data_IF_114268877249
#
_entry.id   IF_114268877249
#
_cell.length_a   1.000
_cell.length_b   1.000
_cell.length_c   1.000
_cell.angle_alpha   90.00
_cell.angle_beta   90.00
_cell.angle_gamma   90.00
#
_symmetry.space_group_name_H-M   'P 1'
#
loop_
_entity.id
_entity.type
_entity.pdbx_description
1 polymer ?
2 non-polymer ?
3 non-polymer ?
4 non-polymer ?
5 non-polymer ?
6 non-polymer ?
7 water ?
#
# COMPACT_ATOMS: atom_id res chain seq x y z
N UNK A 11 -23.06 6.36 2.71
CA UNK A 11 -21.90 5.49 2.58
C UNK A 11 -20.81 5.77 3.61
N UNK A 12 -19.98 4.76 3.87
CA UNK A 12 -18.96 4.86 4.91
C UNK A 12 -18.04 6.07 4.71
N UNK A 13 -17.72 6.38 3.45
CA UNK A 13 -16.76 7.45 3.16
C UNK A 13 -17.42 8.63 2.46
N UNK A 14 -18.73 8.80 2.65
CA UNK A 14 -19.45 9.92 2.04
C UNK A 14 -18.78 11.24 2.38
N UNK A 15 -18.49 12.03 1.34
CA UNK A 15 -17.90 13.34 1.52
C UNK A 15 -16.40 13.37 1.69
N UNK A 16 -15.74 12.22 1.82
CA UNK A 16 -14.30 12.19 2.00
C UNK A 16 -13.58 12.34 0.68
N UNK A 17 -12.49 13.10 0.68
CA UNK A 17 -11.60 13.21 -0.47
C UNK A 17 -10.32 12.43 -0.14
N UNK A 18 -9.99 11.44 -0.99
CA UNK A 18 -8.96 10.46 -0.66
C UNK A 18 -8.02 10.33 -1.86
N UNK A 19 -6.71 10.45 -1.61
CA UNK A 19 -5.71 10.21 -2.63
C UNK A 19 -5.23 8.77 -2.51
N UNK A 20 -5.20 8.06 -3.65
CA UNK A 20 -4.81 6.65 -3.67
C UNK A 20 -3.65 6.48 -4.64
N UNK A 21 -2.49 6.08 -4.11
CA UNK A 21 -1.35 5.69 -4.93
C UNK A 21 -1.44 4.21 -5.31
N UNK A 22 -0.64 3.81 -6.29
CA UNK A 22 -0.30 2.41 -6.44
C UNK A 22 -1.06 1.56 -7.45
N UNK A 23 -1.92 2.14 -8.26
CA UNK A 23 -2.54 1.34 -9.34
C UNK A 23 -1.53 1.12 -10.45
N UNK A 24 -1.32 -0.15 -10.84
CA UNK A 24 -0.58 -0.44 -12.06
C UNK A 24 -1.33 -1.47 -12.91
N UNK A 25 -2.02 -2.43 -12.29
CA UNK A 25 -2.90 -3.36 -13.01
C UNK A 25 -4.25 -3.42 -12.32
N UNK A 26 -5.20 -4.12 -12.95
CA UNK A 26 -6.50 -4.28 -12.29
C UNK A 26 -6.45 -5.35 -11.20
N UNK A 27 -5.30 -5.98 -10.97
CA UNK A 27 -5.13 -6.83 -9.80
C UNK A 27 -4.37 -6.13 -8.67
N UNK A 28 -3.91 -4.91 -8.90
CA UNK A 28 -3.27 -4.13 -7.84
C UNK A 28 -4.20 -3.98 -6.64
N UNK A 29 -3.63 -4.13 -5.44
CA UNK A 29 -4.45 -3.88 -4.24
C UNK A 29 -5.08 -2.49 -4.31
N UNK A 30 -4.32 -1.50 -4.82
CA UNK A 30 -4.82 -0.14 -4.89
C UNK A 30 -6.03 0.01 -5.81
N UNK A 31 -6.11 -0.81 -6.87
CA UNK A 31 -7.30 -0.72 -7.72
C UNK A 31 -8.54 -1.07 -6.92
N UNK A 32 -8.45 -2.12 -6.09
CA UNK A 32 -9.59 -2.54 -5.29
C UNK A 32 -9.87 -1.57 -4.15
N UNK A 33 -8.83 -0.99 -3.55
CA UNK A 33 -9.04 0.08 -2.58
C UNK A 33 -9.84 1.21 -3.22
N UNK A 34 -9.42 1.65 -4.41
CA UNK A 34 -10.09 2.75 -5.07
C UNK A 34 -11.53 2.39 -5.42
N UNK A 35 -11.75 1.18 -5.93
CA UNK A 35 -13.10 0.74 -6.29
C UNK A 35 -14.01 0.73 -5.07
N UNK A 36 -13.57 0.07 -4.00
CA UNK A 36 -14.40 -0.03 -2.79
C UNK A 36 -14.62 1.36 -2.19
N UNK A 37 -13.58 2.20 -2.15
CA UNK A 37 -13.74 3.54 -1.61
C UNK A 37 -14.78 4.35 -2.37
N UNK A 38 -14.76 4.27 -3.71
CA UNK A 38 -15.75 5.01 -4.49
C UNK A 38 -17.16 4.47 -4.23
N UNK A 39 -17.29 3.16 -4.13
CA UNK A 39 -18.59 2.56 -3.83
C UNK A 39 -19.09 2.95 -2.44
N UNK A 40 -18.17 3.33 -1.55
CA UNK A 40 -18.52 3.81 -0.21
C UNK A 40 -18.69 5.32 -0.16
N UNK A 41 -18.70 5.99 -1.31
CA UNK A 41 -19.01 7.41 -1.37
C UNK A 41 -17.81 8.35 -1.43
N UNK A 42 -16.59 7.84 -1.48
CA UNK A 42 -15.42 8.71 -1.48
C UNK A 42 -15.20 9.36 -2.84
N UNK A 43 -14.61 10.55 -2.83
CA UNK A 43 -14.13 11.21 -4.03
C UNK A 43 -12.62 11.06 -4.09
N UNK A 44 -12.10 10.55 -5.20
CA UNK A 44 -10.70 10.14 -5.27
C UNK A 44 -9.85 11.04 -6.16
N UNK A 45 -8.56 11.08 -5.82
CA UNK A 45 -7.48 11.45 -6.73
C UNK A 45 -6.53 10.26 -6.80
N UNK A 46 -6.22 9.79 -8.01
CA UNK A 46 -5.30 8.68 -8.19
C UNK A 46 -3.93 9.19 -8.61
N UNK A 47 -2.88 8.50 -8.18
CA UNK A 47 -1.54 8.78 -8.70
C UNK A 47 -0.96 7.54 -9.37
N UNK A 48 -0.11 7.77 -10.35
CA UNK A 48 0.46 6.67 -11.11
C UNK A 48 1.93 6.91 -11.39
N UNK A 49 2.67 5.81 -11.51
CA UNK A 49 4.11 5.83 -11.75
C UNK A 49 4.41 5.38 -13.18
N UNK A 50 5.00 6.29 -13.97
CA UNK A 50 5.68 6.03 -15.23
C UNK A 50 4.75 5.70 -16.41
N UNK A 51 3.95 4.64 -16.29
CA UNK A 51 3.11 4.19 -17.40
C UNK A 51 1.74 4.86 -17.30
N UNK A 52 1.72 6.18 -17.51
CA UNK A 52 0.51 6.93 -17.18
C UNK A 52 -0.64 6.61 -18.14
N UNK A 53 -0.36 6.35 -19.42
CA UNK A 53 -1.45 5.99 -20.33
C UNK A 53 -2.04 4.64 -19.97
N UNK A 54 -1.18 3.67 -19.65
CA UNK A 54 -1.65 2.36 -19.18
C UNK A 54 -2.54 2.51 -17.96
N UNK A 55 -2.09 3.29 -16.97
CA UNK A 55 -2.82 3.44 -15.71
C UNK A 55 -4.13 4.19 -15.94
N UNK A 56 -4.12 5.20 -16.81
CA UNK A 56 -5.33 5.96 -17.08
C UNK A 56 -6.44 5.06 -17.60
N UNK A 57 -6.09 4.10 -18.46
CA UNK A 57 -7.13 3.22 -18.98
C UNK A 57 -7.69 2.31 -17.91
N UNK A 58 -6.90 1.98 -16.89
CA UNK A 58 -7.40 1.23 -15.74
C UNK A 58 -8.28 2.12 -14.88
N UNK A 59 -7.84 3.36 -14.63
CA UNK A 59 -8.65 4.30 -13.87
C UNK A 59 -10.00 4.52 -14.57
N UNK A 60 -10.03 4.48 -15.91
CA UNK A 60 -11.29 4.60 -16.65
C UNK A 60 -12.29 3.50 -16.33
N UNK A 61 -11.85 2.39 -15.73
CA UNK A 61 -12.73 1.29 -15.39
C UNK A 61 -13.22 1.36 -13.95
N UNK A 62 -12.83 2.38 -13.18
CA UNK A 62 -13.36 2.56 -11.85
C UNK A 62 -14.84 2.95 -11.91
N UNK A 63 -15.57 2.73 -10.81
CA UNK A 63 -17.01 3.08 -10.82
C UNK A 63 -17.32 4.52 -11.18
N UNK A 64 -16.49 5.47 -10.77
CA UNK A 64 -16.76 6.88 -11.04
C UNK A 64 -15.49 7.54 -11.59
N UNK A 65 -15.71 8.60 -12.37
CA UNK A 65 -14.60 9.33 -12.98
C UNK A 65 -13.78 10.03 -11.90
N UNK A 66 -12.46 9.84 -11.94
CA UNK A 66 -11.58 10.47 -10.98
C UNK A 66 -10.27 10.81 -11.67
N UNK A 67 -9.64 11.92 -11.31
CA UNK A 67 -8.41 12.33 -12.01
C UNK A 67 -7.21 11.50 -11.61
N UNK A 68 -6.32 11.33 -12.57
CA UNK A 68 -5.04 10.64 -12.38
C UNK A 68 -3.91 11.66 -12.57
N UNK A 69 -2.99 11.72 -11.61
CA UNK A 69 -1.82 12.58 -11.70
C UNK A 69 -0.57 11.73 -11.49
N UNK A 70 0.57 12.24 -11.93
CA UNK A 70 1.81 11.47 -11.93
C UNK A 70 2.54 11.61 -10.59
N UNK A 71 3.05 10.48 -10.09
CA UNK A 71 3.91 10.52 -8.90
C UNK A 71 4.92 9.38 -8.96
N UNK A 72 6.17 9.73 -9.15
CA UNK A 72 7.32 8.86 -8.92
C UNK A 72 7.89 9.27 -7.57
N UNK A 73 7.79 8.38 -6.56
CA UNK A 73 8.22 8.78 -5.23
C UNK A 73 9.73 8.93 -5.09
N UNK A 74 10.51 8.55 -6.11
CA UNK A 74 11.94 8.86 -6.11
C UNK A 74 12.23 10.22 -6.74
N UNK A 75 11.22 10.92 -7.22
CA UNK A 75 11.38 12.21 -7.88
C UNK A 75 11.03 13.33 -6.89
N UNK A 76 12.05 14.07 -6.46
CA UNK A 76 11.86 15.14 -5.49
C UNK A 76 10.89 16.20 -6.00
N UNK A 77 10.95 16.50 -7.29
CA UNK A 77 10.06 17.54 -7.83
C UNK A 77 8.62 17.06 -7.86
N UNK A 78 8.38 15.79 -8.17
CA UNK A 78 7.02 15.26 -8.08
C UNK A 78 6.45 15.43 -6.67
N UNK A 79 7.28 15.15 -5.65
CA UNK A 79 6.83 15.24 -4.27
C UNK A 79 6.65 16.69 -3.83
N UNK A 80 7.57 17.56 -4.22
CA UNK A 80 7.51 18.95 -3.80
C UNK A 80 6.37 19.72 -4.48
N UNK A 81 5.84 19.21 -5.59
CA UNK A 81 4.70 19.82 -6.25
C UNK A 81 3.39 19.06 -6.00
N UNK A 82 3.45 17.95 -5.26
CA UNK A 82 2.29 17.06 -5.19
C UNK A 82 1.07 17.76 -4.57
N UNK A 83 1.27 18.45 -3.44
CA UNK A 83 0.15 19.09 -2.78
C UNK A 83 -0.52 20.11 -3.70
N UNK A 84 0.29 20.92 -4.39
CA UNK A 84 -0.25 21.89 -5.34
C UNK A 84 -1.00 21.19 -6.47
N UNK A 85 -0.47 20.07 -6.96
CA UNK A 85 -1.12 19.39 -8.08
C UNK A 85 -2.40 18.69 -7.63
N UNK A 86 -2.44 18.21 -6.38
CA UNK A 86 -3.69 17.67 -5.84
C UNK A 86 -4.72 18.77 -5.68
N UNK A 87 -4.32 19.91 -5.10
CA UNK A 87 -5.23 21.03 -4.93
C UNK A 87 -5.79 21.50 -6.26
N UNK A 88 -5.01 21.42 -7.34
CA UNK A 88 -5.52 21.80 -8.64
C UNK A 88 -6.67 20.90 -9.08
N UNK A 89 -6.69 19.65 -8.63
CA UNK A 89 -7.75 18.72 -9.00
C UNK A 89 -8.97 18.83 -8.10
N UNK A 90 -8.78 19.05 -6.80
CA UNK A 90 -9.92 19.05 -5.87
C UNK A 90 -10.44 20.45 -5.59
N UNK A 91 -9.72 21.50 -5.96
CA UNK A 91 -10.23 22.85 -5.78
C UNK A 91 -9.53 23.53 -4.63
N UNK A 92 -9.28 24.84 -4.81
CA UNK A 92 -8.38 25.58 -3.91
C UNK A 92 -8.83 25.50 -2.45
N UNK A 93 -10.14 25.55 -2.20
CA UNK A 93 -10.62 25.61 -0.83
C UNK A 93 -10.96 24.27 -0.21
N UNK A 94 -10.29 23.22 -0.69
CA UNK A 94 -10.63 21.85 -0.30
C UNK A 94 -9.37 21.10 0.08
N UNK A 95 -9.51 20.17 1.01
CA UNK A 95 -8.40 19.41 1.55
C UNK A 95 -8.68 17.92 1.42
N UNK A 96 -7.62 17.13 1.58
CA UNK A 96 -7.76 15.68 1.61
C UNK A 96 -8.16 15.20 3.00
N UNK A 97 -9.02 14.18 3.04
CA UNK A 97 -9.30 13.47 4.28
C UNK A 97 -8.54 12.18 4.41
N UNK A 98 -8.02 11.64 3.32
CA UNK A 98 -7.36 10.35 3.36
C UNK A 98 -6.25 10.28 2.34
N UNK A 99 -5.24 9.48 2.67
CA UNK A 99 -4.11 9.21 1.79
C UNK A 99 -3.81 7.73 1.90
N UNK A 100 -3.69 7.05 0.76
CA UNK A 100 -3.39 5.62 0.73
C UNK A 100 -2.03 5.42 0.05
N UNK A 101 -1.08 4.86 0.80
CA UNK A 101 0.21 4.43 0.26
C UNK A 101 0.09 2.95 -0.08
N UNK A 102 0.11 2.62 -1.37
CA UNK A 102 0.02 1.24 -1.82
C UNK A 102 1.12 1.02 -2.86
N UNK A 103 2.35 1.30 -2.42
CA UNK A 103 3.52 1.39 -3.28
C UNK A 103 4.59 0.45 -2.74
N UNK A 104 5.12 -0.41 -3.61
CA UNK A 104 6.19 -1.31 -3.21
C UNK A 104 7.06 -1.65 -4.39
N UNK A 105 8.35 -1.82 -4.14
CA UNK A 105 9.26 -2.28 -5.18
C UNK A 105 10.54 -2.80 -4.54
N UNK A 106 11.07 -3.88 -5.10
CA UNK A 106 12.38 -4.38 -4.73
C UNK A 106 12.96 -5.02 -5.99
N UNK A 107 14.17 -4.64 -6.39
CA UNK A 107 14.80 -5.26 -7.55
C UNK A 107 14.87 -6.78 -7.38
N UNK A 108 14.92 -7.49 -8.51
CA UNK A 108 14.89 -8.95 -8.46
C UNK A 108 16.04 -9.52 -7.63
N UNK A 109 17.18 -8.84 -7.59
CA UNK A 109 18.30 -9.30 -6.77
C UNK A 109 17.95 -9.34 -5.29
N UNK A 110 16.96 -8.59 -4.86
CA UNK A 110 16.53 -8.60 -3.47
C UNK A 110 15.34 -9.48 -3.17
N UNK A 111 14.83 -10.23 -4.16
CA UNK A 111 13.59 -11.00 -4.01
C UNK A 111 13.73 -12.45 -4.45
N UNK A 112 14.93 -13.02 -4.38
CA UNK A 112 15.07 -14.46 -4.55
C UNK A 112 15.65 -14.94 -5.86
N UNK A 113 15.95 -14.06 -6.83
CA UNK A 113 16.59 -14.53 -8.05
C UNK A 113 18.03 -14.93 -7.79
N UNK A 114 18.60 -14.48 -6.67
CA UNK A 114 19.91 -14.90 -6.21
C UNK A 114 19.86 -15.03 -4.68
N UNK A 115 20.89 -15.58 -4.05
CA UNK A 115 20.88 -15.69 -2.59
C UNK A 115 20.76 -14.33 -1.89
N UNK A 116 20.24 -14.38 -0.65
CA UNK A 116 20.02 -13.18 0.15
C UNK A 116 21.26 -12.29 0.21
N UNK A 117 22.44 -12.89 0.38
CA UNK A 117 23.67 -12.13 0.51
C UNK A 117 24.13 -11.48 -0.78
N UNK A 118 23.55 -11.84 -1.93
CA UNK A 118 24.04 -11.36 -3.21
C UNK A 118 23.28 -10.14 -3.73
N UNK A 119 22.36 -9.59 -2.94
CA UNK A 119 21.71 -8.35 -3.31
C UNK A 119 22.65 -7.18 -3.04
N UNK A 120 23.06 -6.41 -4.04
CA UNK A 120 23.93 -5.26 -3.80
C UNK A 120 23.16 -4.15 -3.10
N UNK A 121 23.88 -3.34 -2.33
CA UNK A 121 23.17 -2.31 -1.57
C UNK A 121 22.46 -1.32 -2.49
N UNK A 122 23.02 -1.01 -3.66
CA UNK A 122 22.33 -0.10 -4.56
C UNK A 122 20.90 -0.57 -4.84
N UNK A 123 20.72 -1.89 -4.97
CA UNK A 123 19.39 -2.44 -5.23
C UNK A 123 18.53 -2.39 -3.99
N UNK A 124 19.07 -2.84 -2.85
CA UNK A 124 18.34 -2.79 -1.59
C UNK A 124 17.91 -1.36 -1.28
N UNK A 125 18.84 -0.40 -1.46
CA UNK A 125 18.53 0.99 -1.17
C UNK A 125 17.39 1.50 -2.03
N UNK A 126 17.36 1.12 -3.31
CA UNK A 126 16.25 1.52 -4.17
C UNK A 126 14.93 0.96 -3.63
N UNK A 127 14.94 -0.32 -3.24
CA UNK A 127 13.72 -0.91 -2.70
C UNK A 127 13.27 -0.27 -1.39
N UNK A 128 14.20 0.06 -0.51
CA UNK A 128 13.81 0.70 0.75
C UNK A 128 13.32 2.12 0.49
N UNK A 129 13.93 2.81 -0.47
CA UNK A 129 13.45 4.14 -0.86
C UNK A 129 11.97 4.10 -1.25
N UNK A 130 11.63 3.20 -2.18
CA UNK A 130 10.28 3.16 -2.72
C UNK A 130 9.30 2.55 -1.72
N UNK A 131 9.72 1.52 -1.00
CA UNK A 131 8.80 0.73 -0.17
C UNK A 131 8.62 1.29 1.23
N UNK A 132 9.62 1.99 1.77
CA UNK A 132 9.57 2.44 3.16
C UNK A 132 9.75 3.94 3.33
N UNK A 133 10.84 4.52 2.83
CA UNK A 133 11.06 5.95 3.03
C UNK A 133 9.94 6.77 2.40
N UNK A 134 9.40 6.32 1.27
CA UNK A 134 8.37 7.10 0.59
C UNK A 134 7.08 7.20 1.40
N UNK A 135 6.89 6.34 2.41
CA UNK A 135 5.74 6.56 3.29
C UNK A 135 5.89 7.87 4.05
N UNK A 136 7.10 8.16 4.53
CA UNK A 136 7.36 9.48 5.11
C UNK A 136 7.28 10.59 4.07
N UNK A 137 7.85 10.36 2.87
CA UNK A 137 7.82 11.39 1.81
C UNK A 137 6.39 11.78 1.47
N UNK A 138 5.52 10.79 1.31
CA UNK A 138 4.13 11.05 0.93
C UNK A 138 3.39 11.81 2.02
N UNK A 139 3.62 11.41 3.28
CA UNK A 139 3.02 12.11 4.41
C UNK A 139 3.54 13.54 4.51
N UNK A 140 4.85 13.75 4.34
CA UNK A 140 5.40 15.10 4.35
C UNK A 140 4.73 15.98 3.31
N UNK A 141 4.51 15.43 2.11
CA UNK A 141 3.97 16.23 1.02
C UNK A 141 2.50 16.57 1.25
N UNK A 142 1.72 15.66 1.84
CA UNK A 142 0.27 15.81 1.86
C UNK A 142 -0.32 16.24 3.20
N UNK A 143 0.34 15.98 4.33
CA UNK A 143 -0.17 16.49 5.60
C UNK A 143 -0.54 17.98 5.56
N UNK A 144 0.21 18.86 4.90
CA UNK A 144 -0.20 20.28 4.86
C UNK A 144 -1.56 20.54 4.23
N UNK A 145 -2.09 19.60 3.43
CA UNK A 145 -3.42 19.78 2.85
C UNK A 145 -4.39 18.71 3.33
N UNK A 146 -4.20 18.20 4.54
CA UNK A 146 -5.11 17.23 5.13
C UNK A 146 -5.97 17.86 6.22
N UNK A 147 -7.22 17.40 6.30
CA UNK A 147 -8.17 17.85 7.31
C UNK A 147 -7.96 17.11 8.63
N UNK A 148 -8.20 17.77 9.75
CA UNK A 148 -8.31 17.05 11.03
C UNK A 148 -9.34 15.93 10.92
N UNK A 149 -9.08 14.85 11.66
CA UNK A 149 -9.84 13.62 11.52
C UNK A 149 -9.37 12.74 10.40
N UNK A 150 -8.40 13.20 9.60
CA UNK A 150 -7.97 12.46 8.43
C UNK A 150 -7.11 11.26 8.77
N UNK A 151 -6.72 10.55 7.71
CA UNK A 151 -6.16 9.21 7.87
C UNK A 151 -5.18 8.91 6.75
N UNK A 152 -3.98 8.47 7.12
CA UNK A 152 -2.99 7.96 6.17
C UNK A 152 -2.87 6.46 6.41
N UNK A 153 -3.01 5.66 5.34
CA UNK A 153 -2.96 4.21 5.47
C UNK A 153 -1.93 3.68 4.47
N UNK A 154 -1.06 2.77 4.94
CA UNK A 154 -0.12 2.13 4.03
C UNK A 154 -0.27 0.61 4.07
N UNK A 155 0.23 -0.06 3.04
CA UNK A 155 0.11 -1.51 2.93
C UNK A 155 1.38 -2.19 3.45
N UNK A 156 1.18 -3.21 4.26
CA UNK A 156 2.25 -3.91 4.97
C UNK A 156 2.14 -5.40 4.64
N UNK A 157 3.25 -6.13 4.84
CA UNK A 157 3.27 -7.60 4.76
C UNK A 157 4.09 -8.02 5.97
N UNK A 158 3.42 -8.59 6.98
CA UNK A 158 3.99 -8.81 8.31
C UNK A 158 5.43 -9.31 8.24
N UNK A 159 6.40 -8.50 8.68
CA UNK A 159 7.82 -8.88 8.57
C UNK A 159 8.44 -9.29 9.90
N UNK A 160 7.62 -9.63 10.90
CA UNK A 160 8.09 -9.97 12.23
C UNK A 160 9.00 -11.19 12.26
N UNK A 161 8.88 -12.07 11.26
CA UNK A 161 9.72 -13.25 11.11
C UNK A 161 10.30 -13.24 9.70
N UNK A 162 11.50 -13.79 9.54
CA UNK A 162 12.08 -13.83 8.20
C UNK A 162 11.25 -14.74 7.30
N UNK A 163 10.95 -14.25 6.09
CA UNK A 163 10.29 -15.04 5.07
C UNK A 163 11.24 -15.22 3.89
N UNK A 164 11.84 -16.39 3.69
CA UNK A 164 12.66 -16.60 2.49
C UNK A 164 11.87 -16.43 1.20
N UNK A 165 10.53 -16.42 1.27
CA UNK A 165 9.75 -16.15 0.08
C UNK A 165 9.94 -14.73 -0.44
N UNK A 166 10.36 -13.78 0.41
CA UNK A 166 10.40 -12.36 0.03
C UNK A 166 11.72 -11.66 0.32
N UNK A 167 12.64 -12.26 1.11
CA UNK A 167 13.98 -11.74 1.32
C UNK A 167 13.99 -10.24 1.63
N UNK A 168 14.68 -9.42 0.84
CA UNK A 168 14.86 -8.03 1.24
C UNK A 168 13.57 -7.22 1.20
N UNK A 169 12.51 -7.67 0.52
CA UNK A 169 11.26 -6.95 0.67
C UNK A 169 10.77 -6.99 2.10
N UNK A 170 11.05 -8.08 2.81
CA UNK A 170 10.64 -8.18 4.21
C UNK A 170 11.42 -7.20 5.06
N UNK A 171 12.71 -7.04 4.79
CA UNK A 171 13.50 -6.01 5.47
C UNK A 171 12.91 -4.62 5.23
N UNK A 172 12.51 -4.33 3.98
CA UNK A 172 11.89 -3.05 3.69
C UNK A 172 10.59 -2.86 4.46
N UNK A 173 9.78 -3.93 4.61
CA UNK A 173 8.55 -3.80 5.38
C UNK A 173 8.84 -3.58 6.86
N UNK A 174 9.91 -4.18 7.38
CA UNK A 174 10.30 -3.89 8.77
C UNK A 174 10.62 -2.40 8.93
N UNK A 175 11.34 -1.83 7.97
CA UNK A 175 11.61 -0.40 8.00
C UNK A 175 10.32 0.40 7.88
N UNK A 176 9.40 -0.04 7.01
CA UNK A 176 8.12 0.68 6.84
C UNK A 176 7.32 0.71 8.14
N UNK A 177 7.28 -0.40 8.88
CA UNK A 177 6.54 -0.39 10.14
C UNK A 177 7.13 0.63 11.11
N UNK A 178 8.45 0.76 11.12
CA UNK A 178 9.07 1.76 11.98
C UNK A 178 8.73 3.17 11.50
N UNK A 179 8.82 3.40 10.18
CA UNK A 179 8.47 4.71 9.63
C UNK A 179 7.05 5.10 9.99
N UNK A 180 6.11 4.13 9.91
CA UNK A 180 4.70 4.40 10.27
C UNK A 180 4.57 4.96 11.68
N UNK A 181 5.32 4.41 12.64
CA UNK A 181 5.20 4.93 14.01
C UNK A 181 5.72 6.36 14.11
N UNK A 182 6.75 6.72 13.35
CA UNK A 182 7.20 8.11 13.36
C UNK A 182 6.26 9.02 12.59
N UNK A 183 5.67 8.54 11.49
CA UNK A 183 4.68 9.37 10.79
C UNK A 183 3.48 9.65 11.68
N UNK A 184 3.06 8.67 12.49
CA UNK A 184 2.00 8.91 13.45
C UNK A 184 2.34 10.09 14.37
N UNK A 185 3.60 10.17 14.81
CA UNK A 185 4.01 11.29 15.65
C UNK A 185 3.89 12.62 14.93
N UNK A 186 4.31 12.68 13.66
CA UNK A 186 4.23 13.91 12.88
C UNK A 186 2.79 14.28 12.57
N UNK A 187 1.95 13.28 12.29
CA UNK A 187 0.60 13.55 11.83
C UNK A 187 -0.32 13.94 12.97
N UNK A 188 -0.03 13.49 14.19
CA UNK A 188 -0.90 13.72 15.32
C UNK A 188 -1.31 15.16 15.56
N UNK A 189 -0.35 16.09 15.56
CA UNK A 189 -0.69 17.51 15.76
C UNK A 189 -1.60 18.07 14.69
N UNK A 190 -1.67 17.45 13.51
CA UNK A 190 -2.62 17.84 12.47
C UNK A 190 -3.99 17.21 12.67
N UNK A 191 -4.17 16.39 13.72
CA UNK A 191 -5.40 15.62 13.84
C UNK A 191 -5.51 14.45 12.90
N UNK A 192 -4.38 13.95 12.40
CA UNK A 192 -4.36 12.92 11.37
C UNK A 192 -3.75 11.66 11.95
N UNK A 193 -4.35 10.51 11.63
CA UNK A 193 -3.87 9.20 12.04
C UNK A 193 -3.01 8.58 10.93
N UNK A 194 -2.12 7.68 11.34
CA UNK A 194 -1.30 6.90 10.40
C UNK A 194 -1.31 5.44 10.84
N UNK A 195 -1.68 4.52 9.93
CA UNK A 195 -1.67 3.11 10.28
C UNK A 195 -1.31 2.30 9.03
N UNK A 196 -0.90 1.06 9.25
CA UNK A 196 -0.68 0.12 8.16
C UNK A 196 -1.71 -1.00 8.24
N UNK A 197 -2.06 -1.52 7.05
CA UNK A 197 -2.84 -2.74 6.92
C UNK A 197 -1.90 -3.81 6.41
N UNK A 198 -1.71 -4.84 7.23
CA UNK A 198 -0.89 -5.99 6.86
C UNK A 198 -1.78 -7.03 6.22
N UNK A 199 -1.58 -7.25 4.92
CA UNK A 199 -2.37 -8.21 4.16
C UNK A 199 -1.63 -9.53 4.02
N UNK A 200 -2.39 -10.61 3.86
CA UNK A 200 -1.82 -11.85 3.42
C UNK A 200 -1.43 -11.78 1.95
N UNK A 201 -0.88 -12.88 1.43
CA UNK A 201 -0.39 -12.88 0.04
C UNK A 201 -1.52 -12.75 -0.97
N UNK A 202 -1.31 -11.90 -1.97
CA UNK A 202 -2.29 -11.64 -3.01
C UNK A 202 -1.63 -11.86 -4.37
N UNK A 203 -2.34 -12.54 -5.27
CA UNK A 203 -1.83 -12.82 -6.61
C UNK A 203 -1.97 -11.60 -7.53
N UNK A 204 -1.25 -10.54 -7.15
CA UNK A 204 -1.01 -9.46 -8.09
C UNK A 204 -0.15 -9.97 -9.25
N UNK A 205 -0.05 -9.16 -10.31
CA UNK A 205 0.63 -9.65 -11.50
C UNK A 205 2.09 -9.98 -11.21
N UNK A 206 2.78 -9.13 -10.45
CA UNK A 206 4.17 -9.39 -10.11
C UNK A 206 4.32 -10.67 -9.30
N UNK A 207 3.48 -10.86 -8.28
CA UNK A 207 3.61 -12.04 -7.44
C UNK A 207 3.16 -13.29 -8.16
N UNK A 208 2.16 -13.18 -9.05
CA UNK A 208 1.79 -14.32 -9.86
C UNK A 208 2.95 -14.76 -10.74
N UNK A 209 3.76 -13.80 -11.20
CA UNK A 209 4.95 -14.14 -11.97
C UNK A 209 5.97 -14.91 -11.15
N UNK A 210 6.19 -14.49 -9.90
CA UNK A 210 7.19 -15.17 -9.08
C UNK A 210 6.73 -16.59 -8.75
N UNK A 211 5.49 -16.75 -8.28
CA UNK A 211 5.00 -18.11 -8.03
C UNK A 211 4.95 -18.91 -9.32
N UNK A 212 4.83 -18.22 -10.47
CA UNK A 212 4.83 -18.90 -11.75
C UNK A 212 6.20 -19.31 -12.26
N UNK A 213 7.28 -18.78 -11.68
CA UNK A 213 8.62 -19.22 -12.03
C UNK A 213 9.58 -18.19 -12.63
N UNK A 214 9.23 -16.89 -12.66
CA UNK A 214 10.03 -15.92 -13.38
C UNK A 214 11.38 -15.70 -12.70
N UNK A 215 11.46 -15.90 -11.38
CA UNK A 215 12.72 -15.76 -10.67
C UNK A 215 13.36 -17.11 -10.40
N UNK A 216 12.93 -18.16 -11.09
CA UNK A 216 13.46 -19.50 -10.93
C UNK A 216 12.50 -20.42 -10.19
N UNK A 217 12.81 -21.72 -10.28
CA UNK A 217 11.96 -22.74 -9.67
C UNK A 217 11.92 -22.61 -8.15
N UNK A 218 13.07 -22.32 -7.53
CA UNK A 218 13.11 -22.32 -6.07
C UNK A 218 12.29 -21.18 -5.48
N UNK A 219 12.37 -19.99 -6.08
CA UNK A 219 11.57 -18.87 -5.58
C UNK A 219 10.09 -19.13 -5.74
N UNK A 220 9.70 -19.81 -6.83
CA UNK A 220 8.30 -20.16 -7.05
C UNK A 220 7.78 -21.09 -5.95
N UNK A 221 8.55 -22.12 -5.63
CA UNK A 221 8.11 -23.06 -4.61
C UNK A 221 8.09 -22.40 -3.23
N UNK A 222 9.00 -21.48 -2.96
CA UNK A 222 9.03 -20.83 -1.65
C UNK A 222 7.78 -19.99 -1.43
N UNK A 223 7.33 -19.25 -2.45
CA UNK A 223 6.09 -18.49 -2.30
C UNK A 223 4.89 -19.42 -2.21
N UNK A 224 4.89 -20.49 -3.02
CA UNK A 224 3.75 -21.41 -2.98
C UNK A 224 3.60 -22.03 -1.60
N UNK A 225 4.71 -22.42 -0.97
CA UNK A 225 4.64 -22.96 0.39
C UNK A 225 4.09 -21.92 1.36
N UNK A 226 4.52 -20.67 1.21
CA UNK A 226 4.02 -19.60 2.08
C UNK A 226 2.51 -19.45 1.92
N UNK A 227 2.04 -19.41 0.67
CA UNK A 227 0.60 -19.33 0.40
C UNK A 227 -0.15 -20.50 1.03
N UNK A 228 0.38 -21.72 0.90
CA UNK A 228 -0.35 -22.88 1.37
C UNK A 228 -0.44 -22.89 2.89
N UNK A 229 0.64 -22.54 3.57
CA UNK A 229 0.59 -22.44 5.02
C UNK A 229 -0.38 -21.38 5.48
N UNK A 230 -0.46 -20.28 4.72
CA UNK A 230 -1.36 -19.18 5.07
C UNK A 230 -2.80 -19.65 5.14
N UNK A 231 -3.24 -20.37 4.11
CA UNK A 231 -4.61 -20.85 4.08
C UNK A 231 -4.86 -21.88 5.19
N UNK A 232 -3.86 -22.70 5.51
CA UNK A 232 -4.02 -23.67 6.59
C UNK A 232 -4.20 -22.98 7.94
N UNK A 233 -3.47 -21.89 8.16
CA UNK A 233 -3.49 -21.22 9.46
C UNK A 233 -4.71 -20.35 9.66
N UNK A 234 -5.23 -19.75 8.60
CA UNK A 234 -6.25 -18.70 8.72
C UNK A 234 -7.59 -19.27 9.18
N UNK A 235 -8.09 -18.93 10.36
CA UNK A 235 -9.36 -19.54 10.81
C UNK A 235 -10.54 -19.21 9.93
N UNK A 236 -10.54 -18.05 9.28
CA UNK A 236 -11.65 -17.70 8.39
C UNK A 236 -11.28 -17.89 6.92
N UNK A 237 -10.16 -18.55 6.65
CA UNK A 237 -9.71 -18.73 5.29
C UNK A 237 -9.01 -17.50 4.76
N UNK A 238 -8.33 -17.68 3.65
CA UNK A 238 -7.64 -16.60 2.99
C UNK A 238 -7.75 -16.81 1.50
N UNK A 239 -8.24 -15.81 0.77
CA UNK A 239 -8.41 -15.91 -0.68
C UNK A 239 -7.38 -15.00 -1.34
N UNK A 240 -6.30 -15.60 -1.86
CA UNK A 240 -5.25 -14.83 -2.51
C UNK A 240 -5.69 -14.19 -3.81
N UNK A 241 -6.82 -14.61 -4.37
CA UNK A 241 -7.26 -14.09 -5.65
C UNK A 241 -8.29 -12.98 -5.51
N UNK A 242 -8.57 -12.54 -4.28
CA UNK A 242 -9.59 -11.52 -4.05
C UNK A 242 -9.14 -10.55 -2.97
N UNK A 243 -8.65 -9.37 -3.36
CA UNK A 243 -8.22 -8.38 -2.37
C UNK A 243 -9.35 -7.56 -1.78
N UNK A 244 -10.62 -7.81 -2.13
CA UNK A 244 -11.71 -7.01 -1.58
C UNK A 244 -11.68 -6.91 -0.06
N UNK A 245 -11.43 -7.97 0.71
CA UNK A 245 -11.42 -7.81 2.17
C UNK A 245 -10.34 -6.87 2.65
N UNK A 246 -9.20 -6.85 1.97
CA UNK A 246 -8.13 -5.91 2.31
C UNK A 246 -8.57 -4.49 2.00
N UNK A 247 -9.19 -4.30 0.83
CA UNK A 247 -9.69 -2.98 0.44
C UNK A 247 -10.70 -2.46 1.45
N UNK A 248 -11.62 -3.30 1.91
CA UNK A 248 -12.59 -2.88 2.92
C UNK A 248 -11.89 -2.43 4.19
N UNK A 249 -10.84 -3.16 4.60
CA UNK A 249 -10.12 -2.82 5.83
C UNK A 249 -9.46 -1.46 5.71
N UNK A 250 -8.84 -1.18 4.57
CA UNK A 250 -8.26 0.15 4.33
C UNK A 250 -9.34 1.22 4.47
N UNK A 251 -10.51 0.98 3.86
CA UNK A 251 -11.59 1.95 3.96
C UNK A 251 -12.06 2.12 5.41
N UNK A 252 -12.09 1.04 6.18
CA UNK A 252 -12.41 1.17 7.62
C UNK A 252 -11.48 2.16 8.30
N UNK A 253 -10.18 2.07 8.01
CA UNK A 253 -9.21 2.98 8.65
C UNK A 253 -9.31 4.40 8.09
N UNK A 254 -9.78 4.55 6.85
CA UNK A 254 -9.98 5.88 6.28
C UNK A 254 -11.22 6.57 6.84
N UNK A 255 -12.13 5.81 7.44
CA UNK A 255 -13.38 6.33 7.96
C UNK A 255 -13.16 7.00 9.30
N UNK A 256 -14.24 7.44 9.92
CA UNK A 256 -14.21 8.06 11.24
C UNK A 256 -14.41 7.06 12.36
N UNK A 257 -14.39 5.74 12.07
CA UNK A 257 -14.81 4.74 13.05
C UNK A 257 -13.66 4.17 13.89
N UNK A 258 -12.40 4.47 13.57
CA UNK A 258 -11.28 4.13 14.47
C UNK A 258 -10.51 5.40 14.80
N UNK A 259 -11.17 6.36 15.48
CA UNK A 259 -10.57 7.69 15.64
C UNK A 259 -9.48 7.79 16.68
N UNK A 260 -9.25 6.72 17.46
CA UNK A 260 -8.20 6.71 18.47
C UNK A 260 -7.08 5.74 18.12
N UNK A 261 -6.98 5.32 16.86
CA UNK A 261 -5.99 4.34 16.43
C UNK A 261 -4.95 5.03 15.55
N UNK A 262 -3.69 5.02 16.00
CA UNK A 262 -2.61 5.58 15.19
C UNK A 262 -1.29 4.92 15.57
N UNK A 263 -0.41 4.81 14.58
CA UNK A 263 0.89 4.17 14.75
C UNK A 263 0.87 2.67 14.75
N UNK A 264 -0.23 2.03 14.36
CA UNK A 264 -0.41 0.59 14.53
C UNK A 264 -0.47 -0.13 13.20
N UNK A 265 -0.50 -1.46 13.31
CA UNK A 265 -0.70 -2.37 12.19
C UNK A 265 -2.01 -3.11 12.43
N UNK A 266 -2.90 -3.09 11.44
CA UNK A 266 -4.15 -3.85 11.45
C UNK A 266 -3.96 -5.03 10.51
N UNK A 267 -4.25 -6.25 11.00
CA UNK A 267 -4.00 -7.45 10.19
C UNK A 267 -5.26 -7.86 9.42
N UNK A 268 -5.18 -7.77 8.10
CA UNK A 268 -6.23 -8.26 7.20
C UNK A 268 -5.66 -9.45 6.46
N UNK A 269 -5.55 -10.57 7.18
CA UNK A 269 -4.75 -11.70 6.74
C UNK A 269 -5.45 -13.03 7.02
N UNK A 270 -6.76 -12.99 7.28
CA UNK A 270 -7.50 -14.20 7.60
C UNK A 270 -7.23 -14.75 8.98
N UNK A 271 -6.45 -14.03 9.78
CA UNK A 271 -6.01 -14.52 11.07
C UNK A 271 -4.77 -15.39 11.04
N UNK A 272 -4.11 -15.51 9.89
CA UNK A 272 -3.02 -16.48 9.80
C UNK A 272 -1.86 -16.14 10.72
N UNK A 273 -1.64 -14.84 10.99
CA UNK A 273 -0.53 -14.41 11.83
C UNK A 273 -0.74 -14.77 13.30
N UNK A 274 -1.94 -15.19 13.69
CA UNK A 274 -2.30 -15.41 15.09
C UNK A 274 -2.24 -16.87 15.51
N UNK A 275 -1.87 -17.77 14.61
CA UNK A 275 -1.94 -19.21 14.82
C UNK A 275 -0.59 -19.83 14.51
N UNK A 276 -0.28 -20.93 15.20
CA UNK A 276 0.94 -21.70 14.93
C UNK A 276 0.58 -23.17 14.87
N UNK A 277 0.74 -23.78 13.70
CA UNK A 277 0.50 -25.21 13.49
C UNK A 277 1.79 -26.00 13.31
#
# INVERSE_FOLDING_TARGET
>A
MAHHHHHHMAGLLDGKRILVTGIITDSSIAFHIAKVAQEAGAQLVLTGFDRLRLIQRIVDRLPEKAPLIELDVQNEEHLNTLAQRVTAEIGEGNKLDGVVHSIGFMPQTGMGINPFFDAPYEDVSKGIHISAYSYASLAKALLPIMNPGGSIVGMDFDPSRAMPAYNWMTVAKSALESVNRFVAREAGPHGVRSNLVAAGPIRTLAMAGIVGGVLGDQAAEQIRLLEEGWDQRAPIGWNMKDPTPVAKTVCALLSDWLPATTGTIIYADGGASTQLL
#
